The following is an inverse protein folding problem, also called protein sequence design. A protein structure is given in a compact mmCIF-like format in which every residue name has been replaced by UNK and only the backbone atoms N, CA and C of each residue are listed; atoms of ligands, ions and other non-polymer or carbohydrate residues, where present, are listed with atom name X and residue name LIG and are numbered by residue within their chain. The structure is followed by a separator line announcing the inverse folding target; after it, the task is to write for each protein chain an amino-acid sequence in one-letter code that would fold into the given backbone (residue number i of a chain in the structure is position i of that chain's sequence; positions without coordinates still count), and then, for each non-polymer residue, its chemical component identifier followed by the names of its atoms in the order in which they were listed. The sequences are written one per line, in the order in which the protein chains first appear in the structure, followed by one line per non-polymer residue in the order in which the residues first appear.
data_IF_274612683070
#
_entry.id   IF_274612683070
#
_cell.length_a   1.000
_cell.length_b   1.000
_cell.length_c   1.000
_cell.angle_alpha   90.00
_cell.angle_beta   90.00
_cell.angle_gamma   90.00
#
_symmetry.space_group_name_H-M   'P 1'
#
loop_
_entity.id
_entity.type
_entity.pdbx_description
1 polymer ?
#
# COMPACT_ATOMS: atom_id res chain seq x y z
N UNK A 1 -8.78 -38.35 9.36
CA UNK A 1 -8.50 -36.95 10.32
C UNK A 1 -6.80 -36.85 9.67
N UNK A 2 -6.46 -35.76 9.27
CA UNK A 2 -5.19 -35.55 9.33
C UNK A 2 -4.26 -35.73 10.27
N UNK A 3 -3.08 -36.88 10.62
CA UNK A 3 -2.74 -37.42 11.29
C UNK A 3 -1.74 -36.35 12.33
N UNK A 4 -2.18 -35.83 13.32
CA UNK A 4 -1.47 -34.98 14.07
C UNK A 4 -0.45 -35.01 15.00
N UNK A 5 0.12 -36.86 15.25
CA UNK A 5 0.97 -37.35 16.14
C UNK A 5 2.19 -37.59 15.11
N UNK A 6 2.31 -37.28 14.33
CA UNK A 6 3.79 -37.50 13.05
C UNK A 6 3.81 -36.39 12.83
N UNK A 7 3.32 -34.77 12.98
CA UNK A 7 3.47 -33.60 12.08
C UNK A 7 4.08 -32.69 13.21
N UNK A 8 4.18 -32.98 14.26
CA UNK A 8 4.62 -32.08 15.22
C UNK A 8 5.85 -31.40 14.65
N UNK A 9 6.42 -30.37 15.32
CA UNK A 9 8.06 -29.63 15.20
C UNK A 9 9.02 -30.96 16.14
N UNK A 10 9.03 -31.41 16.89
CA UNK A 10 9.71 -32.47 17.45
C UNK A 10 9.62 -33.12 16.56
N UNK A 11 8.97 -34.00 16.09
CA UNK A 11 9.35 -35.19 14.86
C UNK A 11 9.82 -34.46 14.00
N UNK A 12 9.60 -33.77 13.23
CA UNK A 12 10.33 -32.83 12.36
C UNK A 12 11.78 -32.05 12.82
N UNK A 13 12.00 -32.19 14.07
CA UNK A 13 13.53 -32.03 14.26
C UNK A 13 14.06 -33.09 14.46
N UNK A 14 13.25 -34.66 14.92
CA UNK A 14 14.36 -36.00 15.30
C UNK A 14 14.16 -36.12 13.65
N UNK A 15 13.52 -36.30 12.48
CA UNK A 15 13.78 -36.40 11.50
C UNK A 15 15.02 -35.46 10.77
N UNK A 16 15.23 -33.92 10.76
CA UNK A 16 16.28 -33.24 10.43
C UNK A 16 17.76 -33.64 11.16
N UNK A 17 17.76 -34.28 12.49
CA UNK A 17 18.67 -34.75 12.79
C UNK A 17 19.07 -36.41 12.19
N UNK A 18 18.13 -37.09 12.05
CA UNK A 18 18.33 -38.42 11.09
C UNK A 18 18.84 -38.29 9.65
N UNK A 19 18.04 -37.19 9.23
CA UNK A 19 18.93 -36.95 7.51
C UNK A 19 20.50 -36.08 7.81
N UNK A 20 20.79 -35.30 8.55
CA UNK A 20 21.92 -34.78 8.44
C UNK A 20 23.15 -35.44 9.31
N UNK A 21 22.19 -36.92 10.11
CA UNK A 21 23.40 -37.71 10.30
C UNK A 21 23.99 -37.12 11.94
N UNK A 22 22.96 -36.22 12.77
CA UNK A 22 23.45 -35.18 13.70
C UNK A 22 22.52 -35.90 14.88
N UNK A 23 22.79 -36.92 15.30
CA UNK A 23 21.09 -37.62 16.41
C UNK A 23 21.62 -36.21 17.70
N UNK A 24 22.42 -35.56 17.91
CA UNK A 24 22.39 -35.14 19.45
C UNK A 24 22.40 -33.94 19.61
N UNK A 25 21.39 -33.25 20.88
CA UNK A 25 21.55 -31.99 21.07
C UNK A 25 22.82 -31.24 21.00
N UNK A 26 24.06 -31.85 21.21
CA UNK A 26 25.30 -30.93 21.69
C UNK A 26 26.32 -30.86 20.20
N UNK A 27 25.64 -31.53 19.52
CA UNK A 27 26.54 -31.75 17.47
C UNK A 27 25.57 -30.42 16.78
N UNK A 28 24.15 -30.40 16.99
CA UNK A 28 23.59 -29.66 16.30
C UNK A 28 22.06 -28.98 17.63
N UNK A 29 22.36 -28.14 18.20
CA UNK A 29 21.52 -27.32 18.97
C UNK A 29 19.88 -27.34 18.33
N UNK A 30 19.14 -27.12 19.34
CA UNK A 30 17.73 -27.14 19.23
C UNK A 30 16.66 -25.79 18.84
N UNK A 31 18.32 -24.76 19.01
CA UNK A 31 17.84 -23.58 18.88
C UNK A 31 18.24 -23.15 17.15
N UNK A 32 19.33 -23.87 16.73
CA UNK A 32 19.60 -23.56 15.15
C UNK A 32 18.55 -24.32 14.45
N UNK A 33 18.03 -25.55 15.06
CA UNK A 33 17.34 -26.17 14.29
C UNK A 33 15.99 -25.17 14.11
N UNK A 34 15.13 -25.15 14.78
CA UNK A 34 14.60 -23.97 15.44
C UNK A 34 14.10 -22.76 13.82
N UNK A 35 16.19 -22.22 13.98
CA UNK A 35 16.67 -21.69 13.35
C UNK A 35 16.13 -21.48 11.74
N UNK A 36 16.66 -22.95 11.28
CA UNK A 36 16.91 -23.31 10.02
C UNK A 36 15.04 -23.54 9.39
N UNK A 37 14.47 -24.37 10.71
CA UNK A 37 13.09 -24.31 10.06
C UNK A 37 12.60 -23.64 9.89
N UNK A 38 12.31 -22.36 10.78
CA UNK A 38 11.73 -21.15 10.64
C UNK A 38 12.24 -20.38 9.39
N UNK A 39 13.39 -20.11 8.66
CA UNK A 39 14.15 -20.11 7.66
C UNK A 39 13.19 -20.37 6.38
N UNK A 40 13.69 -21.25 6.49
CA UNK A 40 12.85 -22.49 5.50
C UNK A 40 11.26 -22.44 4.93
N UNK A 41 10.73 -22.16 6.44
CA UNK A 41 8.83 -21.99 6.01
C UNK A 41 8.52 -20.50 5.65
N UNK A 42 9.20 -19.74 5.86
CA UNK A 42 9.17 -18.39 5.81
C UNK A 42 9.87 -18.06 4.26
N UNK A 43 10.87 -18.53 4.08
CA UNK A 43 11.56 -17.81 2.77
C UNK A 43 10.76 -19.31 1.27
N UNK A 44 11.44 -20.17 1.72
CA UNK A 44 11.71 -20.88 0.59
C UNK A 44 10.56 -21.96 0.46
N UNK A 45 9.82 -22.41 1.31
CA UNK A 45 8.90 -23.26 1.66
C UNK A 45 7.51 -22.77 0.69
N UNK A 46 6.83 -21.50 0.89
CA UNK A 46 6.59 -21.24 -0.39
C UNK A 46 6.16 -20.82 -2.09
N UNK A 47 7.76 -20.79 -1.61
CA UNK A 47 8.36 -20.84 -3.32
C UNK A 47 8.01 -22.13 -3.73
N UNK A 48 8.34 -23.22 -3.20
CA UNK A 48 8.19 -24.45 -3.67
C UNK A 48 6.58 -25.08 -3.94
N UNK A 49 5.76 -24.55 -2.89
CA UNK A 49 4.44 -25.19 -3.48
C UNK A 49 3.60 -23.71 -2.77
N UNK A 50 3.17 -23.50 -4.00
CA UNK A 50 1.51 -22.55 -4.34
C UNK A 50 0.47 -23.64 -3.75
N UNK A 51 0.17 -23.38 -2.50
CA UNK A 51 -0.99 -24.32 -2.09
C UNK A 51 -1.99 -23.78 -2.26
N UNK A 52 -3.47 -24.14 -2.68
CA UNK A 52 -4.61 -23.28 -2.30
C UNK A 52 -4.57 -23.52 -0.92
N UNK A 53 -4.61 -24.27 0.00
CA UNK A 53 -4.70 -23.97 1.40
C UNK A 53 -4.10 -22.57 2.35
N UNK A 54 -3.21 -22.03 1.64
CA UNK A 54 -2.40 -20.64 1.92
C UNK A 54 -3.51 -19.65 1.12
N UNK A 55 -4.47 -20.02 0.43
CA UNK A 55 -5.36 -19.14 -0.33
C UNK A 55 -6.30 -18.65 0.81
N UNK A 56 -6.17 -17.20 1.48
CA UNK A 56 -7.19 -16.26 2.23
C UNK A 56 -7.80 -15.17 1.48
N UNK A 57 -8.57 -14.27 2.24
CA UNK A 57 -9.47 -13.36 1.58
C UNK A 57 -9.15 -11.84 2.35
N UNK A 58 -7.73 -11.17 1.66
CA UNK A 58 -7.44 -9.98 2.20
C UNK A 58 -8.72 -9.58 2.51
N UNK A 59 -9.68 -8.61 3.71
CA UNK A 59 -10.22 -7.58 3.38
C UNK A 59 -9.89 -6.36 4.25
N UNK A 60 -10.48 -5.57 3.45
CA UNK A 60 -9.75 -4.05 3.93
C UNK A 60 -11.32 -2.89 3.71
N UNK A 61 -11.76 -2.12 4.83
CA UNK A 61 -12.33 -0.97 4.45
C UNK A 61 -11.73 0.33 3.52
N UNK A 62 -12.13 1.33 2.53
CA UNK A 62 -12.31 1.83 1.80
C UNK A 62 -12.30 3.56 3.25
N UNK A 63 -11.76 4.35 3.00
CA UNK A 63 -11.62 5.29 3.31
C UNK A 63 -12.71 6.58 2.40
N UNK A 64 -13.67 7.46 2.98
CA UNK A 64 -14.07 8.35 1.72
C UNK A 64 -13.01 9.31 1.46
N UNK A 65 -13.10 9.65 0.27
CA UNK A 65 -12.23 10.60 -0.52
C UNK A 65 -10.50 10.25 -0.11
N UNK A 66 -10.13 8.93 0.15
CA UNK A 66 -9.25 8.29 -0.24
C UNK A 66 -9.26 7.17 -1.10
N UNK A 67 -8.21 8.17 -1.93
CA UNK A 67 -7.71 6.80 -3.24
C UNK A 67 -6.68 5.52 -3.30
N UNK A 68 -5.40 6.02 -2.28
CA UNK A 68 -4.03 4.99 -2.32
C UNK A 68 -4.46 4.72 -0.82
N UNK A 69 -3.94 3.22 -0.54
CA UNK A 69 -3.67 2.25 0.74
C UNK A 69 -2.39 2.20 0.81
N UNK A 70 -1.43 2.66 1.93
CA UNK A 70 -0.30 1.96 1.83
C UNK A 70 -0.21 1.00 3.18
N UNK A 71 0.50 -0.06 3.37
CA UNK A 71 0.72 -0.45 4.40
C UNK A 71 1.35 -0.45 5.31
N UNK A 72 0.74 -0.67 6.46
CA UNK A 72 1.58 0.21 7.52
C UNK A 72 1.56 -0.64 8.81
N UNK A 73 2.14 -0.43 9.56
CA UNK A 73 2.50 -0.80 11.02
C UNK A 73 1.69 -0.47 12.20
N UNK A 74 0.81 0.37 12.01
CA UNK A 74 -0.31 0.81 12.43
C UNK A 74 -1.28 0.23 12.81
N UNK A 75 -1.83 -0.40 13.87
CA UNK A 75 -2.76 -1.24 14.09
C UNK A 75 -3.89 -0.82 13.51
N UNK A 76 -4.64 0.74 13.80
CA UNK A 76 -4.99 0.96 13.30
C UNK A 76 -5.17 1.15 11.58
N UNK A 77 -4.39 0.90 10.69
CA UNK A 77 -4.54 1.04 9.05
C UNK A 77 -5.44 -0.01 8.61
N UNK A 78 -5.97 -0.26 7.42
CA UNK A 78 -7.29 -0.34 7.13
C UNK A 78 -6.20 -2.36 6.26
N UNK A 79 -4.70 -2.09 6.11
CA UNK A 79 -3.68 -2.87 6.10
C UNK A 79 -3.02 -2.94 6.53
N UNK A 80 -2.84 -3.04 7.80
CA UNK A 80 -2.13 -3.47 9.08
C UNK A 80 -0.95 -4.60 8.92
N UNK A 81 0.06 -4.49 8.57
CA UNK A 81 1.20 -5.34 8.55
C UNK A 81 0.85 -6.59 7.05
N UNK A 82 0.15 -6.00 5.94
CA UNK A 82 0.09 -6.67 5.04
C UNK A 82 1.20 -7.06 4.60
N UNK A 83 2.22 -6.75 4.22
CA UNK A 83 3.64 -7.05 3.59
C UNK A 83 4.09 -8.23 4.49
N UNK A 84 3.83 -8.09 5.82
CA UNK A 84 4.44 -9.77 6.42
C UNK A 84 3.48 -10.71 6.77
N UNK A 85 2.13 -10.46 6.39
CA UNK A 85 1.09 -11.30 6.45
C UNK A 85 0.73 -12.23 4.78
N UNK A 86 0.76 -11.13 3.99
CA UNK A 86 0.63 -11.55 2.75
C UNK A 86 1.52 -11.44 1.29
N UNK A 87 1.21 -12.34 0.46
CA UNK A 87 3.12 -12.30 -0.45
C UNK A 87 2.49 -12.35 -1.88
N UNK A 88 1.06 -12.59 -2.16
CA UNK A 88 0.63 -12.16 -3.71
C UNK A 88 -0.84 -12.13 -3.41
N UNK A 89 -1.10 -10.92 -4.33
CA UNK A 89 -2.96 -10.88 -4.30
C UNK A 89 -2.76 -11.19 -5.50
N UNK A 90 -4.08 -11.85 -6.03
CA UNK A 90 -4.56 -11.45 -7.29
C UNK A 90 -6.52 -11.93 -7.26
N UNK A 91 -6.78 -11.85 -8.27
CA UNK A 91 -8.05 -11.62 -9.05
C UNK A 91 -8.75 -13.09 -8.59
N UNK A 92 -10.17 -13.36 -8.76
CA UNK A 92 -11.34 -11.73 -8.32
C UNK A 92 -10.91 -10.84 -7.08
N UNK A 93 -11.71 -9.98 -7.54
CA UNK A 93 -11.80 -8.72 -6.18
C UNK A 93 -12.94 -8.71 -6.22
N UNK A 94 -13.36 -8.31 -5.01
CA UNK A 94 -15.11 -7.58 -4.90
C UNK A 94 -14.67 -6.38 -4.27
N UNK A 95 -15.81 -5.50 -4.76
CA UNK A 95 -15.80 -4.04 -3.68
C UNK A 95 -17.44 -4.10 -3.78
N UNK A 96 -17.96 -3.58 -2.40
CA UNK A 96 -19.12 -3.53 -2.08
C UNK A 96 -19.75 -4.98 -2.58
N UNK A 97 -19.47 -6.35 -2.30
CA UNK A 97 -19.92 -7.43 -3.06
C UNK A 97 -20.02 -7.81 -4.43
N UNK A 98 -19.51 -6.27 -5.15
CA UNK A 98 -19.72 -6.36 -6.76
C UNK A 98 -18.13 -6.82 -7.13
N UNK A 99 -18.04 -7.74 -8.23
CA UNK A 99 -16.56 -8.28 -8.88
C UNK A 99 -16.45 -7.04 -9.79
N UNK A 100 -14.78 -6.57 -9.29
CA UNK A 100 -14.54 -5.37 -9.42
C UNK A 100 -13.28 -5.73 -10.15
N UNK A 101 -12.51 -5.16 -11.12
CA UNK A 101 -11.41 -5.00 -11.69
C UNK A 101 -10.07 -4.74 -11.14
N UNK A 102 -8.76 -5.89 -11.11
CA UNK A 102 -7.41 -5.93 -10.53
C UNK A 102 -6.48 -5.85 -11.23
N UNK A 103 -5.63 -5.04 -10.90
CA UNK A 103 -4.55 -4.72 -12.21
C UNK A 103 -3.24 -4.76 -10.93
N UNK A 104 -1.73 -5.26 -11.70
CA UNK A 104 -0.79 -4.60 -10.86
C UNK A 104 -0.05 -3.96 -11.88
N UNK A 105 -0.25 -3.59 -13.64
CA UNK A 105 -0.07 -2.67 -14.42
C UNK A 105 -0.37 -1.67 -14.02
N UNK A 106 0.44 -0.67 -13.90
CA UNK A 106 0.16 0.92 -13.79
C UNK A 106 0.02 1.40 -15.03
N UNK A 107 0.23 1.37 -16.14
CA UNK A 107 0.26 1.53 -17.56
C UNK A 107 -1.22 1.09 -17.92
N UNK A 108 -1.91 -0.12 -17.53
CA UNK A 108 -3.05 -0.86 -17.93
C UNK A 108 -4.43 0.32 -16.85
N UNK A 109 -3.88 0.64 -16.16
CA UNK A 109 -4.90 1.26 -15.22
C UNK A 109 -4.75 2.68 -15.45
N UNK A 110 -3.78 3.76 -15.95
CA UNK A 110 -3.86 5.14 -16.01
C UNK A 110 -4.46 5.43 -17.22
N UNK A 111 -4.53 3.86 -18.50
CA UNK A 111 -5.12 4.56 -19.36
C UNK A 111 -6.48 4.01 -19.43
N UNK A 112 -7.24 3.64 -18.16
CA UNK A 112 -8.14 3.57 -18.15
C UNK A 112 -9.20 4.69 -17.37
N UNK A 113 -7.94 4.89 -16.13
CA UNK A 113 -8.29 5.85 -15.47
C UNK A 113 -7.33 7.25 -15.14
N UNK A 114 -7.07 8.14 -16.40
CA UNK A 114 -6.24 8.73 -16.85
C UNK A 114 -6.14 10.13 -15.41
N UNK A 115 -5.53 10.83 -14.95
CA UNK A 115 -5.08 11.88 -14.45
C UNK A 115 -5.32 12.94 -15.47
N UNK A 116 -6.45 13.60 -15.01
CA UNK A 116 -6.39 15.04 -15.78
C UNK A 116 -6.14 16.48 -15.14
N UNK A 117 -5.31 16.95 -15.59
CA UNK A 117 -4.69 18.02 -14.72
C UNK A 117 -5.83 19.30 -15.42
N UNK A 118 -6.59 20.08 -14.77
CA UNK A 118 -7.17 21.21 -14.27
C UNK A 118 -6.49 22.67 -14.37
N UNK A 119 -5.46 23.40 -15.16
CA UNK A 119 -4.86 24.71 -15.27
C UNK A 119 -5.90 25.63 -14.81
N UNK A 120 -6.08 26.65 -14.01
CA UNK A 120 -6.86 27.79 -13.63
C UNK A 120 -6.05 29.15 -13.12
N UNK A 121 -6.47 30.58 -13.65
CA UNK A 121 -5.97 31.67 -13.19
C UNK A 121 -6.35 31.69 -11.82
N UNK A 122 -5.72 32.45 -10.76
CA UNK A 122 -6.13 32.75 -9.39
C UNK A 122 -5.77 33.72 -8.82
N UNK A 123 -5.06 34.33 -9.53
CA UNK A 123 -4.75 36.09 -8.89
C UNK A 123 -3.84 36.50 -10.45
N UNK A 124 -3.42 38.01 -10.13
CA UNK A 124 -2.57 38.36 -10.64
C UNK A 124 -1.45 38.86 -10.02
N UNK A 125 -0.39 38.71 -9.98
CA UNK A 125 0.99 39.46 -9.22
C UNK A 125 1.45 40.75 -9.47
N UNK A 126 1.66 41.65 -8.80
CA UNK A 126 1.74 43.00 -8.31
C UNK A 126 3.65 43.31 -8.01
N UNK A 127 3.96 42.61 -7.99
CA UNK A 127 5.60 42.43 -7.19
C UNK A 127 5.34 42.97 -5.78
N UNK A 128 4.45 42.90 -5.25
CA UNK A 128 4.17 43.65 -3.60
C UNK A 128 3.73 42.03 -2.87
N UNK A 129 2.22 41.43 -3.06
CA UNK A 129 1.74 40.76 -2.70
C UNK A 129 2.22 39.65 -2.97
N UNK A 130 2.42 38.46 -1.43
CA UNK A 130 2.81 37.24 -1.54
C UNK A 130 1.84 36.46 -0.89
N UNK A 131 0.36 36.83 -0.67
CA UNK A 131 -0.30 35.81 0.11
C UNK A 131 -1.37 35.85 -0.65
N UNK A 132 -1.93 35.13 -1.02
CA UNK A 132 -3.16 34.02 -1.34
C UNK A 132 -4.02 33.43 -0.69
N UNK A 133 -5.33 33.83 -0.72
CA UNK A 133 -6.60 32.68 -0.19
C UNK A 133 -7.42 33.20 -1.16
N UNK A 134 -7.95 31.72 -0.95
CA UNK A 134 -9.16 31.57 -1.67
C UNK A 134 -9.53 30.16 -1.95
N UNK A 135 -10.83 29.76 -2.81
CA UNK A 135 -11.64 28.62 -3.25
C UNK A 135 -11.68 28.36 -4.55
N UNK A 136 -10.91 27.16 -5.14
CA UNK A 136 -11.18 26.28 -6.19
C UNK A 136 -12.54 25.93 -6.39
N UNK A 137 -12.41 26.32 -8.00
CA UNK A 137 -14.22 25.75 -8.49
C UNK A 137 -14.46 24.52 -8.24
N UNK A 138 -13.62 23.30 -8.98
CA UNK A 138 -13.78 21.79 -9.07
C UNK A 138 -13.44 21.11 -7.79
N UNK A 139 -14.16 21.14 -6.76
CA UNK A 139 -13.77 20.01 -5.70
C UNK A 139 -14.54 18.92 -5.38
N UNK A 140 -14.38 17.73 -4.78
CA UNK A 140 -12.87 17.80 -4.39
C UNK A 140 -11.78 17.69 -5.49
N UNK A 141 -10.70 17.49 -4.74
CA UNK A 141 -9.26 17.37 -5.38
C UNK A 141 -8.32 16.40 -5.05
N UNK A 142 -8.05 15.72 -5.85
CA UNK A 142 -7.08 14.37 -5.81
C UNK A 142 -5.90 15.36 -4.73
N UNK A 143 -5.78 14.42 -3.68
CA UNK A 143 -4.59 14.66 -2.92
C UNK A 143 -2.93 14.47 -3.60
N UNK A 144 -1.75 14.64 -3.26
CA UNK A 144 -0.41 15.26 -3.91
C UNK A 144 -0.40 15.30 -5.27
N UNK A 145 -1.32 16.21 -6.09
CA UNK A 145 -1.73 16.18 -7.53
C UNK A 145 -2.32 18.07 -7.25
N UNK A 146 -1.70 18.63 -6.22
CA UNK A 146 -1.77 20.49 -6.27
C UNK A 146 -0.89 21.01 -6.71
N UNK A 147 -0.37 21.83 -7.59
CA UNK A 147 0.60 22.65 -7.90
C UNK A 147 0.14 24.18 -8.05
N UNK A 148 0.30 24.97 -7.38
CA UNK A 148 0.58 26.85 -7.78
C UNK A 148 1.65 26.86 -8.29
N UNK A 149 1.57 27.65 -9.22
CA UNK A 149 2.85 28.44 -10.21
C UNK A 149 2.85 29.87 -10.65
N UNK A 150 3.66 30.62 -10.58
CA UNK A 150 3.75 31.71 -10.93
C UNK A 150 5.43 32.26 -11.42
N UNK A 151 5.82 33.53 -11.55
CA UNK A 151 7.08 34.01 -11.83
C UNK A 151 7.41 35.32 -10.30
N UNK A 152 8.71 35.36 -10.23
CA UNK A 152 8.91 36.16 -9.65
C UNK A 152 10.09 37.29 -10.43
N UNK A 153 10.18 38.76 -9.58
CA UNK A 153 10.56 39.68 -10.18
C UNK A 153 11.38 39.71 -11.58
N UNK A 154 12.49 38.55 -10.89
CA UNK A 154 13.89 38.29 -11.76
C UNK A 154 13.50 37.15 -12.71
N UNK A 155 11.86 36.61 -13.31
CA UNK A 155 11.98 35.92 -13.99
C UNK A 155 12.22 34.48 -13.62
N UNK A 156 12.26 34.41 -12.53
CA UNK A 156 12.51 32.90 -11.87
C UNK A 156 11.34 32.22 -11.34
N UNK A 157 11.25 31.00 -11.86
CA UNK A 157 10.08 30.22 -11.43
C UNK A 157 9.64 30.37 -10.01
N UNK A 158 8.68 30.37 -9.23
CA UNK A 158 7.80 30.42 -7.83
C UNK A 158 7.02 28.81 -8.18
N UNK A 159 7.22 28.13 -7.19
CA UNK A 159 5.94 26.95 -7.15
C UNK A 159 6.06 26.84 -5.73
N UNK A 160 3.94 25.98 -5.67
CA UNK A 160 3.89 25.72 -4.10
C UNK A 160 3.49 24.18 -4.70
N UNK A 161 3.89 22.63 -4.40
CA UNK A 161 3.60 22.31 -4.59
C UNK A 161 3.17 21.01 -3.27
N UNK A 162 1.90 20.70 -3.61
CA UNK A 162 1.42 19.61 -2.46
C UNK A 162 2.27 18.63 -1.77
N UNK A 163 2.54 18.21 -0.19
CA UNK A 163 2.92 17.20 0.31
C UNK A 163 2.34 16.11 0.93
N UNK A 164 0.68 16.14 0.13
CA UNK A 164 0.20 14.92 0.30
C UNK A 164 -0.83 14.33 1.74
N UNK A 165 -0.62 16.07 2.84
CA UNK A 165 -1.31 16.10 3.97
C UNK A 165 -1.72 17.16 3.98
N UNK A 166 -2.27 18.29 2.78
CA UNK A 166 -2.84 19.03 2.60
C UNK A 166 -1.91 20.17 3.45
N UNK A 167 -0.77 20.24 3.60
CA UNK A 167 0.66 21.18 3.37
C UNK A 167 0.45 21.54 2.03
N UNK A 168 1.37 23.01 1.20
CA UNK A 168 2.25 23.48 0.98
C UNK A 168 3.17 23.52 0.49
N UNK A 169 4.18 22.57 0.16
CA UNK A 169 5.57 23.07 0.29
C UNK A 169 6.71 23.76 -1.17
N UNK A 170 7.39 24.22 -0.83
CA UNK A 170 8.49 24.53 -1.77
C UNK A 170 8.60 26.12 -1.56
N UNK A 171 8.95 27.05 -3.18
CA UNK A 171 9.16 28.44 -2.47
C UNK A 171 8.18 29.16 -1.89
N UNK A 172 8.09 28.81 -0.46
CA UNK A 172 6.87 29.38 0.29
C UNK A 172 6.23 28.42 0.97
N UNK A 173 5.01 28.65 1.81
CA UNK A 173 4.46 27.79 2.76
C UNK A 173 3.02 28.25 2.05
N UNK A 174 1.93 26.65 2.79
CA UNK A 174 0.16 27.33 2.66
C UNK A 174 -0.18 25.82 3.07
N UNK A 175 -1.12 25.48 3.03
CA UNK A 175 -2.68 24.61 3.17
C UNK A 175 -3.45 24.43 2.07
N UNK A 176 -4.20 23.46 1.61
CA UNK A 176 -5.33 23.23 1.17
C UNK A 176 -6.50 21.86 1.66
N UNK A 177 -7.02 22.51 1.68
CA UNK A 177 -8.28 21.44 1.56
C UNK A 177 -8.57 20.89 0.56
N UNK A 178 -8.30 19.68 0.43
CA UNK A 178 -9.20 18.89 -0.83
C UNK A 178 -10.36 18.63 -1.23
N UNK A 179 -11.25 18.34 0.14
CA UNK A 179 -12.29 18.67 -0.13
C UNK A 179 -13.69 20.22 -0.53
N UNK A 180 -13.21 20.85 0.53
CA UNK A 180 -13.72 22.06 -0.14
C UNK A 180 -13.24 23.13 -1.04
N UNK A 181 -11.46 23.03 -1.52
CA UNK A 181 -10.65 23.47 -2.05
C UNK A 181 -10.24 25.09 -1.48
N UNK A 182 -10.42 25.26 -0.35
CA UNK A 182 -9.99 26.42 0.57
C UNK A 182 -8.42 25.96 0.35
N UNK A 183 -7.88 27.30 -0.37
CA UNK A 183 -5.92 27.26 0.00
C UNK A 183 -6.13 28.72 0.62
N UNK A 184 -4.83 28.80 1.41
CA UNK A 184 -4.00 29.94 1.97
C UNK A 184 -2.55 29.57 1.67
N UNK A 185 -2.33 30.33 0.64
CA UNK A 185 -0.50 29.82 0.11
C UNK A 185 0.34 31.38 0.45
N UNK A 186 1.39 31.08 0.45
CA UNK A 186 2.63 32.44 0.81
C UNK A 186 3.59 32.76 -0.05
N UNK A 187 3.76 32.72 -1.01
CA UNK A 187 4.86 32.50 -1.82
C UNK A 187 6.19 33.37 -1.15
N UNK A 188 7.63 32.59 -1.15
CA UNK A 188 8.50 33.44 -0.27
C UNK A 188 9.00 34.65 -1.17
N UNK A 189 8.66 34.63 -2.41
CA UNK A 189 8.79 36.08 -3.10
C UNK A 189 7.70 36.85 -3.86
N UNK A 190 7.26 37.96 -3.80
CA UNK A 190 6.15 38.15 -4.98
C UNK A 190 5.93 37.81 -6.17
N UNK A 191 4.95 37.32 -7.17
CA UNK A 191 5.10 37.11 -8.32
C UNK A 191 5.19 38.64 -8.83
N UNK A 192 5.53 38.63 -10.05
CA UNK A 192 6.07 39.60 -10.96
C UNK A 192 4.18 40.10 -11.66
N UNK A 193 4.68 41.89 -11.69
CA UNK A 193 3.48 42.53 -12.32
C UNK A 193 3.27 42.39 -13.28
N UNK A 194 2.15 41.85 -13.20
CA UNK A 194 0.94 41.16 -14.96
C UNK A 194 1.34 40.09 -15.04
N UNK A 195 2.25 38.91 -13.99
CA UNK A 195 2.16 37.74 -14.25
C UNK A 195 1.11 37.16 -13.68
N UNK A 196 0.78 35.72 -14.56
CA UNK A 196 -0.51 35.37 -13.66
C UNK A 196 -0.01 34.08 -12.64
N UNK A 197 -0.56 34.10 -11.55
CA UNK A 197 -1.11 33.00 -10.28
C UNK A 197 -1.39 31.83 -10.97
N UNK A 198 -1.37 30.56 -11.41
CA UNK A 198 -2.32 29.46 -11.82
C UNK A 198 -1.57 28.58 -10.69
N UNK A 199 -3.17 28.03 -10.62
CA UNK A 199 -3.50 26.71 -10.32
C UNK A 199 -3.34 25.39 -10.83
N UNK A 200 -3.22 24.08 -11.03
CA UNK A 200 -2.60 23.02 -11.26
C UNK A 200 -3.65 22.18 -10.05
N UNK A 201 -4.39 21.20 -10.84
CA UNK A 201 -5.14 20.07 -9.78
C UNK A 201 -5.98 19.18 -10.42
N UNK A 202 -5.97 18.02 -10.27
CA UNK A 202 -6.96 16.62 -10.18
C UNK A 202 -8.22 16.61 -9.68
N UNK A 203 -8.97 17.50 -10.79
CA UNK A 203 -10.56 17.37 -10.10
C UNK A 203 -10.90 15.42 -10.12
N UNK A 204 -11.59 14.96 -9.14
CA UNK A 204 -12.41 13.84 -9.29
C UNK A 204 -14.03 14.00 -8.90
N UNK A 205 -15.03 13.30 -9.54
CA UNK A 205 -15.96 12.78 -8.88
C UNK A 205 -16.10 11.43 -8.07
N UNK A 206 -16.07 11.77 -6.30
CA UNK A 206 -16.39 10.27 -6.32
C UNK A 206 -17.59 9.80 -5.93
N UNK A 207 -17.27 8.11 -5.82
CA UNK A 207 -18.59 6.98 -6.41
C UNK A 207 -17.89 5.79 -5.68
N UNK A 208 -18.44 4.72 -5.50
CA UNK A 208 -18.52 3.31 -6.15
C UNK A 208 -17.13 3.33 -6.41
N UNK A 209 -16.10 2.46 -6.06
CA UNK A 209 -15.08 2.20 -6.63
C UNK A 209 -15.34 0.72 -8.00
N UNK A 210 -14.78 0.69 -8.71
CA UNK A 210 -14.54 -0.40 -9.44
C UNK A 210 -13.59 -1.05 -9.92
N UNK A 211 -12.33 -0.38 -9.77
CA UNK A 211 -11.13 -0.96 -10.11
C UNK A 211 -9.99 -0.58 -8.95
N UNK A 212 -9.11 -1.42 -9.06
CA UNK A 212 -8.03 -1.74 -7.97
C UNK A 212 -6.72 -1.65 -8.79
N UNK A 213 -5.45 -1.05 -8.63
CA UNK A 213 -3.92 -0.86 -8.67
C UNK A 213 -3.56 -1.65 -7.64
N UNK A 214 -2.75 -3.02 -7.69
CA UNK A 214 -1.58 -2.42 -6.47
C UNK A 214 -0.12 -2.37 -7.20
N UNK A 215 0.36 -1.65 -6.89
CA UNK A 215 1.46 -1.21 -7.67
C UNK A 215 2.34 -0.56 -6.66
N UNK A 216 3.81 -0.55 -6.14
CA UNK A 216 4.74 -0.05 -5.12
C UNK A 216 3.83 -0.27 -3.33
N UNK A 217 3.89 -1.49 -3.30
CA UNK A 217 3.01 -2.13 -2.16
C UNK A 217 2.30 -1.08 -1.89
N UNK A 218 1.52 0.02 -2.58
CA UNK A 218 0.33 0.25 -2.10
C UNK A 218 -1.31 0.02 -3.55
N UNK A 219 -2.46 -0.07 -2.35
CA UNK A 219 -3.74 -0.19 -2.99
C UNK A 219 -4.18 1.29 -3.60
N UNK A 220 -4.14 1.14 -4.76
CA UNK A 220 -4.64 2.66 -5.52
C UNK A 220 -6.49 2.15 -5.87
N UNK A 221 -7.30 2.78 -5.53
CA UNK A 221 -8.89 2.02 -5.84
C UNK A 221 -9.35 3.49 -6.71
N UNK A 222 -10.13 3.20 -8.23
CA UNK A 222 -10.59 4.15 -8.82
C UNK A 222 -12.29 3.13 -9.03
N UNK A 223 -13.21 4.46 -9.37
CA UNK A 223 -12.98 5.72 -8.92
C UNK A 223 -12.85 6.08 -6.97
N UNK A 224 -12.73 7.25 -7.22
CA UNK A 224 -12.23 7.24 -5.76
C UNK A 224 -13.64 7.41 -4.32
N UNK A 225 -13.23 6.84 -3.85
CA UNK A 225 -14.45 6.03 -2.79
C UNK A 225 -15.27 7.52 -1.82
N UNK A 226 -16.87 7.59 -2.27
CA UNK A 226 -17.37 8.26 -1.15
C UNK A 226 -18.00 8.21 -0.28
N UNK A 227 -17.65 6.83 -0.39
CA UNK A 227 -17.90 6.39 1.26
C UNK A 227 -16.86 4.90 1.69
N UNK A 228 -16.97 4.67 2.61
CA UNK A 228 -16.63 3.41 2.95
C UNK A 228 -17.09 2.13 2.32
N UNK A 229 -16.36 1.64 1.71
CA UNK A 229 -16.63 0.20 1.08
C UNK A 229 -16.08 -0.35 1.64
N UNK A 230 -15.98 -2.10 1.70
CA UNK A 230 -15.89 -3.20 2.10
C UNK A 230 -14.84 -3.77 0.72
N UNK A 231 -14.00 -3.90 0.83
CA UNK A 231 -12.89 -4.72 -0.63
C UNK A 231 -12.41 -6.06 0.04
N UNK A 232 -12.78 -7.10 -0.77
CA UNK A 232 -12.55 -8.30 -0.26
C UNK A 232 -11.22 -8.93 -1.94
N UNK A 233 -10.57 -9.02 -1.47
CA UNK A 233 -9.68 -9.71 -2.26
C UNK A 233 -9.18 -11.30 -2.05
N UNK A 234 -8.16 -11.75 -3.03
CA UNK A 234 -7.97 -13.28 -2.82
C UNK A 234 -6.45 -13.44 -2.33
N UNK A 235 -6.00 -13.30 -1.39
CA UNK A 235 -4.61 -13.10 -1.35
C UNK A 235 -3.97 -14.57 -0.98
N UNK A 236 -2.53 -15.09 -1.27
CA UNK A 236 -1.87 -15.82 -0.73
C UNK A 236 -0.87 -15.46 0.89
N UNK A 237 -1.29 -16.18 1.88
CA UNK A 237 -0.79 -15.70 3.26
C UNK A 237 0.13 -16.34 3.55
N UNK A 238 1.03 -16.04 3.78
CA UNK A 238 2.61 -16.06 4.49
C UNK A 238 2.57 -17.76 5.38
N UNK A 239 3.36 -18.79 5.50
CA UNK A 239 3.29 -19.69 5.88
C UNK A 239 3.89 -18.73 7.74
N UNK A 240 3.05 -19.42 8.94
CA UNK A 240 3.61 -19.17 9.95
C UNK A 240 4.55 -20.08 10.98
N UNK A 241 5.56 -19.15 11.56
CA UNK A 241 6.72 -20.25 12.36
C UNK A 241 5.97 -21.01 13.17
N UNK A 242 6.63 -21.86 13.33
CA UNK A 242 6.68 -23.10 14.30
C UNK A 242 7.49 -22.89 15.70
N UNK A 243 6.84 -22.52 16.87
CA UNK A 243 7.75 -22.39 17.83
C UNK A 243 7.50 -23.00 18.98
N UNK A 244 6.66 -24.07 19.43
CA UNK A 244 6.18 -24.77 19.75
C UNK A 244 6.65 -26.25 19.71
N UNK A 245 7.51 -27.04 20.47
CA UNK A 245 7.52 -28.55 19.94
C UNK A 245 5.93 -29.24 19.71
N UNK A 246 5.33 -29.17 20.07
CA UNK A 246 3.80 -29.49 20.36
C UNK A 246 2.63 -29.03 19.22
N UNK A 247 3.26 -28.02 18.39
CA UNK A 247 2.60 -27.11 17.40
C UNK A 247 3.28 -28.30 15.83
N UNK A 248 2.02 -27.55 14.96
CA UNK A 248 2.61 -28.46 13.57
C UNK A 248 1.99 -27.37 12.44
N UNK A 249 2.88 -27.65 11.07
CA UNK A 249 2.24 -27.05 10.05
C UNK A 249 0.91 -26.81 9.91
N UNK A 250 0.50 -25.37 8.60
CA UNK A 250 -1.36 -25.81 8.92
C UNK A 250 -1.40 -26.66 8.18
N UNK A 251 -0.23 -27.12 7.57
CA UNK A 251 -1.09 -28.84 7.14
C UNK A 251 0.06 -29.83 7.43
N UNK A 252 -0.46 -30.92 8.30
CA UNK A 252 0.12 -32.35 8.99
C UNK A 252 0.63 -33.29 7.53
N UNK A 253 0.94 -32.64 6.29
CA UNK A 253 1.50 -33.87 5.58
C UNK A 253 2.79 -33.20 5.12
N UNK A 254 3.00 -31.61 5.59
CA UNK A 254 4.24 -30.63 5.07
C UNK A 254 5.16 -31.12 6.00
N UNK A 255 5.37 -31.85 7.34
CA UNK A 255 6.29 -32.05 8.33
C UNK A 255 7.53 -32.79 7.37
N UNK A 256 7.09 -33.99 6.16
CA UNK A 256 8.49 -34.08 5.85
C UNK A 256 9.01 -33.51 4.81
N UNK A 257 8.36 -32.92 4.27
CA UNK A 257 8.94 -32.16 3.07
C UNK A 257 9.47 -30.66 3.71
N UNK A 258 9.04 -30.27 4.86
CA UNK A 258 9.99 -29.44 5.87
C UNK A 258 11.13 -29.80 6.31
N UNK A 259 10.85 -31.29 6.83
CA UNK A 259 12.51 -31.98 6.99
C UNK A 259 13.25 -32.26 6.25
N UNK A 260 12.61 -32.59 4.94
CA UNK A 260 14.19 -32.38 3.43
C UNK A 260 14.33 -31.43 3.32
N UNK A 261 13.82 -30.03 3.56
CA UNK A 261 14.51 -28.85 3.28
C UNK A 261 15.27 -28.03 4.31
N UNK A 262 14.86 -28.33 5.26
CA UNK A 262 15.64 -27.82 6.26
C UNK A 262 16.90 -28.48 6.64
N UNK A 263 16.76 -29.77 6.26
CA UNK A 263 18.01 -30.49 6.51
C UNK A 263 19.63 -30.15 5.60
#
# INVERSE_FOLDING_TARGET
MPDNTYSTLANIKTKIRRLTRSPSTSQLSDADLNNYINTFILYDFSVSLSLETLKDTLTFFTKPYIDTYETSDDVNNPLYNFKNKYMVVSSPLYIAGSISDFTQSYDSFYALYPKTNELREIATGNSVEMHYVGTLTHVPILRNNVLFTSVDLNDNGLELHDDGEGGLIGDGIGAIDYLTGEYDLVFANAPKISTVVYSQTVPYLPTVPTSVLYYNNAFTVRPIPDQPYRVEINAYRRPTEILDNATMPELSQWWQYIAYGAA
#
